data_IF_371340388558
#
_entry.id   IF_371340388558
#
_cell.length_a   1.000
_cell.length_b   1.000
_cell.length_c   1.000
_cell.angle_alpha   90.00
_cell.angle_beta   90.00
_cell.angle_gamma   90.00
#
_symmetry.space_group_name_H-M   'P 1'
#
loop_
_entity.id
_entity.type
_entity.pdbx_description
1 polymer ?
#
# COMPACT_ATOMS: atom_id res chain seq x y z
N UNK A 1 29.92 -24.55 0.44
CA UNK A 1 30.33 -25.13 -1.17
C UNK A 1 30.22 -24.23 -2.03
N UNK A 2 30.99 -24.09 -3.58
CA UNK A 2 30.67 -23.31 -4.40
C UNK A 2 29.58 -24.36 -5.11
N UNK A 3 28.36 -22.90 -5.47
CA UNK A 3 27.11 -23.60 -5.90
C UNK A 3 26.93 -23.73 -7.37
N UNK A 4 26.89 -25.04 -7.95
CA UNK A 4 26.66 -25.67 -9.03
C UNK A 4 26.83 -24.45 -10.90
N UNK A 5 27.50 -24.37 -11.18
CA UNK A 5 27.68 -23.59 -12.66
C UNK A 5 26.10 -23.19 -13.13
N UNK A 6 25.46 -23.87 -12.42
CA UNK A 6 23.78 -23.76 -13.60
C UNK A 6 22.83 -23.31 -12.81
N UNK A 7 23.30 -22.43 -11.61
CA UNK A 7 22.06 -21.54 -10.68
C UNK A 7 21.41 -20.82 -11.16
N UNK A 8 19.94 -21.13 -11.35
CA UNK A 8 19.06 -19.98 -12.29
C UNK A 8 19.05 -18.33 -11.62
N UNK A 9 19.15 -16.99 -12.47
CA UNK A 9 19.05 -15.65 -11.75
C UNK A 9 17.27 -15.66 -11.31
N UNK A 10 17.52 -14.38 -10.78
CA UNK A 10 16.50 -14.14 -10.51
C UNK A 10 15.40 -13.33 -11.31
N UNK A 11 15.62 -13.27 -12.53
CA UNK A 11 15.49 -12.41 -13.94
C UNK A 11 14.52 -13.96 -14.38
N UNK A 12 15.21 -14.83 -14.46
CA UNK A 12 14.72 -16.02 -15.11
C UNK A 12 13.56 -17.06 -14.19
N UNK A 13 13.92 -16.90 -12.79
CA UNK A 13 12.81 -17.16 -12.07
C UNK A 13 11.52 -17.14 -12.89
N UNK A 14 10.54 -16.02 -13.41
CA UNK A 14 9.46 -15.80 -14.38
C UNK A 14 9.02 -17.06 -15.37
N UNK A 15 9.94 -18.03 -15.80
CA UNK A 15 10.27 -18.90 -16.72
C UNK A 15 10.13 -20.16 -16.27
N UNK A 16 10.54 -20.65 -14.70
CA UNK A 16 10.40 -21.68 -14.08
C UNK A 16 9.30 -22.03 -13.70
N UNK A 17 8.98 -23.00 -13.51
CA UNK A 17 7.47 -24.03 -12.97
C UNK A 17 7.80 -23.52 -11.41
N UNK A 18 7.14 -23.41 -10.33
CA UNK A 18 7.18 -23.35 -9.05
C UNK A 18 7.42 -24.19 -7.93
N UNK A 19 7.31 -25.55 -8.81
CA UNK A 19 7.69 -27.09 -8.49
C UNK A 19 9.03 -27.15 -8.41
N UNK A 20 10.04 -26.52 -9.43
CA UNK A 20 11.25 -26.47 -9.65
C UNK A 20 11.91 -25.73 -8.91
N UNK A 21 11.60 -24.28 -8.78
CA UNK A 21 11.86 -23.66 -7.60
C UNK A 21 12.01 -23.84 -6.21
N UNK A 22 10.91 -24.30 -5.85
CA UNK A 22 10.79 -25.53 -4.65
C UNK A 22 11.82 -26.42 -4.09
N UNK A 23 12.48 -26.87 -5.53
CA UNK A 23 13.34 -28.14 -4.95
C UNK A 23 14.78 -27.34 -5.50
N UNK A 24 15.14 -26.20 -4.99
CA UNK A 24 16.57 -25.17 -4.93
C UNK A 24 16.64 -25.53 -3.38
N UNK A 25 18.14 -25.62 -3.14
CA UNK A 25 18.69 -25.81 -1.71
C UNK A 25 18.14 -24.44 -1.63
N UNK A 26 17.88 -24.35 -0.04
CA UNK A 26 17.48 -23.08 1.04
C UNK A 26 18.19 -22.29 1.25
N UNK A 27 19.46 -22.51 1.32
CA UNK A 27 20.41 -21.15 0.69
C UNK A 27 20.89 -20.34 -0.38
N UNK A 28 19.72 -21.13 -1.79
CA UNK A 28 20.33 -20.37 -2.78
C UNK A 28 18.54 -19.59 -2.84
N UNK A 29 17.68 -20.32 -2.39
CA UNK A 29 16.57 -19.57 -2.06
C UNK A 29 16.57 -18.78 -0.97
N UNK A 30 17.02 -18.38 0.16
CA UNK A 30 17.56 -17.48 0.59
C UNK A 30 18.41 -16.18 -0.42
N UNK A 31 19.12 -16.37 -0.67
CA UNK A 31 19.89 -15.91 -1.31
C UNK A 31 18.98 -14.68 -2.93
N UNK A 32 18.69 -15.58 -3.61
CA UNK A 32 17.42 -15.26 -4.17
C UNK A 32 16.42 -14.52 -3.69
N UNK A 33 15.45 -14.42 -2.52
CA UNK A 33 14.85 -13.99 -1.68
C UNK A 33 15.65 -12.41 -1.56
N UNK A 34 16.57 -12.22 -1.16
CA UNK A 34 17.57 -11.12 -0.95
C UNK A 34 17.89 -10.27 -1.89
N UNK A 35 18.24 -10.93 -3.33
CA UNK A 35 18.67 -10.27 -3.83
C UNK A 35 17.34 -9.41 -4.62
N UNK A 36 15.67 -10.19 -4.61
CA UNK A 36 14.55 -9.49 -5.37
C UNK A 36 14.08 -8.82 -4.12
N UNK A 37 14.54 -8.40 -2.72
CA UNK A 37 13.88 -7.87 -2.09
C UNK A 37 14.97 -6.59 -2.62
N UNK A 38 16.13 -6.56 -2.30
CA UNK A 38 17.03 -5.20 -3.05
C UNK A 38 16.45 -4.68 -4.35
N UNK A 39 16.16 -5.49 -5.26
CA UNK A 39 15.58 -4.92 -6.90
C UNK A 39 14.56 -4.31 -6.49
N UNK A 40 13.73 -5.06 -5.71
CA UNK A 40 12.35 -4.67 -5.25
C UNK A 40 12.49 -3.12 -4.67
N UNK A 41 13.25 -2.45 -3.57
CA UNK A 41 14.16 -1.53 -3.01
C UNK A 41 14.29 -0.46 -4.32
N UNK A 42 15.20 -0.97 -4.38
CA UNK A 42 15.99 -0.45 -5.96
C UNK A 42 15.05 0.54 -6.73
N UNK A 43 14.14 -0.51 -7.06
CA UNK A 43 13.24 -0.02 -8.44
C UNK A 43 11.54 0.59 -7.90
N UNK A 44 11.85 0.73 -6.73
CA UNK A 44 10.68 1.50 -6.17
C UNK A 44 11.25 3.15 -6.09
N UNK A 45 12.81 2.54 -5.57
CA UNK A 45 13.04 4.26 -5.56
C UNK A 45 13.69 5.08 -6.54
N UNK A 46 13.70 4.10 -7.91
CA UNK A 46 14.08 4.79 -9.41
C UNK A 46 12.75 5.23 -9.70
N UNK A 47 11.64 4.20 -9.57
CA UNK A 47 9.89 4.40 -10.19
C UNK A 47 9.93 6.08 -9.31
N UNK A 48 10.05 6.30 -7.99
CA UNK A 48 10.04 7.40 -7.36
C UNK A 48 10.58 8.47 -7.87
N UNK A 49 11.94 8.73 -7.85
CA UNK A 49 13.15 9.40 -8.43
C UNK A 49 12.30 10.21 -9.64
N UNK A 50 12.07 8.72 -10.45
CA UNK A 50 11.79 9.71 -11.80
C UNK A 50 10.09 10.08 -11.96
N UNK A 51 9.33 9.59 -11.13
CA UNK A 51 8.13 10.26 -11.14
C UNK A 51 7.67 11.74 -10.65
N UNK A 52 8.89 11.90 -9.70
CA UNK A 52 8.81 13.36 -9.07
C UNK A 52 9.62 13.79 -10.47
N UNK A 53 10.70 13.58 -11.56
CA UNK A 53 10.84 14.54 -12.06
C UNK A 53 9.76 14.89 -13.17
N UNK A 54 8.76 13.71 -13.26
CA UNK A 54 7.61 14.30 -14.42
C UNK A 54 7.07 14.93 -13.83
N UNK A 55 6.79 15.03 -12.25
CA UNK A 55 5.95 16.15 -11.76
C UNK A 55 6.95 18.09 -11.77
N UNK A 56 8.31 17.97 -11.57
CA UNK A 56 8.61 18.70 -11.90
C UNK A 56 8.34 19.38 -13.33
N UNK A 57 8.77 18.15 -13.90
CA UNK A 57 8.84 18.87 -16.01
C UNK A 57 7.32 19.94 -16.14
N UNK A 58 6.27 18.61 -15.54
CA UNK A 58 4.97 19.04 -16.34
C UNK A 58 3.92 19.73 -15.31
N UNK A 59 4.10 19.92 -13.93
CA UNK A 59 3.21 20.03 -13.15
C UNK A 59 2.68 21.65 -13.57
N UNK A 60 3.65 22.69 -13.56
CA UNK A 60 3.35 23.92 -14.66
C UNK A 60 2.44 24.14 -15.40
N UNK A 61 3.13 23.50 -16.55
CA UNK A 61 2.26 23.11 -17.78
C UNK A 61 0.92 22.50 -17.76
N UNK A 62 0.97 21.70 -16.98
CA UNK A 62 -0.36 20.97 -16.57
C UNK A 62 -1.87 21.84 -15.47
N UNK A 63 -1.12 22.61 -14.62
CA UNK A 63 -1.68 23.40 -14.30
C UNK A 63 -2.32 24.39 -14.65
N UNK A 64 -1.68 25.24 -15.96
CA UNK A 64 -1.91 26.44 -17.05
C UNK A 64 -2.96 26.01 -17.84
N UNK A 65 -2.76 24.75 -18.46
CA UNK A 65 -3.33 24.46 -19.38
C UNK A 65 -5.19 23.50 -18.37
N UNK A 66 -5.14 23.13 -17.57
CA UNK A 66 -6.39 23.53 -16.36
C UNK A 66 -6.98 24.59 -16.38
N UNK A 67 -6.46 25.33 -16.24
CA UNK A 67 -6.96 26.96 -15.72
C UNK A 67 -7.31 27.21 -17.02
N UNK A 68 -6.64 27.50 -18.37
CA UNK A 68 -6.97 28.03 -19.43
C UNK A 68 -8.59 27.12 -19.83
N UNK A 69 -8.58 25.77 -19.46
CA UNK A 69 -10.12 25.28 -19.47
C UNK A 69 -11.12 25.54 -18.08
N UNK A 70 -10.47 26.59 -17.73
CA UNK A 70 -11.21 27.33 -16.36
C UNK A 70 -11.86 25.85 -15.81
N UNK A 71 -10.58 24.84 -15.42
CA UNK A 71 -10.71 23.85 -14.04
C UNK A 71 -9.31 23.65 -13.07
N UNK A 72 -9.65 23.77 -11.89
CA UNK A 72 -8.97 23.34 -10.98
C UNK A 72 -8.37 22.00 -10.48
N UNK A 73 -9.20 20.55 -11.65
CA UNK A 73 -9.43 19.85 -11.02
C UNK A 73 -9.58 18.79 -12.21
N UNK A 74 -9.22 17.68 -12.82
CA UNK A 74 -9.25 16.90 -13.41
C UNK A 74 -8.35 16.30 -14.64
N UNK A 75 -8.34 15.49 -15.36
CA UNK A 75 -7.41 15.02 -16.66
C UNK A 75 -6.75 16.30 -17.98
N UNK A 76 -5.91 17.13 -17.79
CA UNK A 76 -5.96 17.33 -18.86
C UNK A 76 -4.13 16.44 -20.09
N UNK A 77 -4.53 16.65 -21.23
CA UNK A 77 -3.40 16.46 -22.50
C UNK A 77 -2.62 17.86 -22.95
N UNK A 78 -1.27 17.14 -22.74
CA UNK A 78 -0.75 17.77 -23.56
C UNK A 78 0.66 17.54 -24.50
N UNK A 79 0.64 18.08 -25.65
CA UNK A 79 1.93 17.76 -26.54
C UNK A 79 3.24 17.86 -26.21
N UNK A 80 3.64 17.00 -26.19
CA UNK A 80 5.29 17.46 -26.14
C UNK A 80 6.38 16.40 -27.14
N UNK A 81 6.74 16.73 -28.11
CA UNK A 81 6.95 16.08 -29.84
C UNK A 81 6.28 15.32 -30.37
N UNK A 82 6.63 13.92 -30.06
CA UNK A 82 5.49 12.75 -30.80
C UNK A 82 4.66 12.26 -29.60
N UNK A 83 4.47 13.16 -28.44
CA UNK A 83 3.99 12.12 -27.41
C UNK A 83 3.12 12.90 -26.59
N UNK A 84 1.74 12.42 -26.35
CA UNK A 84 0.49 13.31 -25.30
C UNK A 84 1.01 12.32 -23.89
N UNK A 85 1.02 14.00 -23.07
CA UNK A 85 1.03 14.05 -21.55
C UNK A 85 0.48 13.83 -21.36
N UNK A 86 -0.03 12.98 -20.34
CA UNK A 86 -1.98 12.79 -19.80
C UNK A 86 -1.31 13.20 -17.81
N UNK A 87 -1.82 14.23 -17.54
CA UNK A 87 -1.37 15.08 -16.32
C UNK A 87 -2.89 15.22 -16.08
N UNK A 88 -3.33 13.55 -15.17
CA UNK A 88 -4.81 13.52 -14.33
C UNK A 88 -4.54 14.27 -13.25
N UNK A 89 -5.24 15.38 -12.27
CA UNK A 89 -5.89 15.85 -11.20
C UNK A 89 -6.75 15.09 -10.40
N UNK A 90 -7.28 14.36 -9.90
CA UNK A 90 -8.44 13.96 -9.69
C UNK A 90 -9.19 14.97 -8.12
N UNK A 91 -9.91 15.06 -8.22
CA UNK A 91 -10.43 16.09 -7.07
C UNK A 91 -10.70 14.77 -5.88
N UNK A 92 -10.24 15.35 -4.44
CA UNK A 92 -10.03 14.41 -3.28
C UNK A 92 -10.81 14.92 -2.39
N UNK A 93 -11.80 14.15 -2.00
CA UNK A 93 -13.00 14.98 -0.78
C UNK A 93 -12.16 14.64 0.45
N UNK A 94 -11.62 15.13 1.58
CA UNK A 94 -11.23 14.73 2.61
C UNK A 94 -12.41 15.28 3.56
N UNK A 95 -12.44 14.44 4.76
CA UNK A 95 -13.70 14.59 5.45
C UNK A 95 -13.07 14.71 7.34
N UNK A 96 -13.22 15.90 8.06
CA UNK A 96 -12.73 16.06 9.21
C UNK A 96 -13.59 15.13 10.04
N UNK A 97 -13.30 14.49 10.41
CA UNK A 97 -13.57 13.09 11.08
C UNK A 97 -14.14 13.90 12.39
N UNK A 98 -13.42 14.63 13.03
CA UNK A 98 -13.95 15.44 14.28
C UNK A 98 -14.98 16.25 13.97
N UNK A 99 -15.24 16.59 13.06
CA UNK A 99 -16.41 17.25 12.72
C UNK A 99 -18.37 17.01 11.94
N UNK A 100 -17.90 15.20 11.59
CA UNK A 100 -18.68 14.64 11.86
C UNK A 100 -18.70 13.54 12.75
N UNK A 101 -18.32 13.50 13.64
CA UNK A 101 -18.58 12.72 15.18
C UNK A 101 -19.45 13.33 15.43
N UNK A 102 -19.01 14.88 15.64
CA UNK A 102 -19.46 15.96 16.09
C UNK A 102 -21.06 16.14 15.45
N UNK A 103 -21.64 16.21 14.34
CA UNK A 103 -22.06 15.99 13.56
C UNK A 103 -23.41 14.54 13.94
N UNK A 104 -22.95 13.60 13.89
CA UNK A 104 -23.56 12.20 14.53
C UNK A 104 -24.18 12.80 15.41
N UNK A 105 -23.55 13.04 16.65
CA UNK A 105 -24.00 13.40 17.99
C UNK A 105 -25.12 14.50 17.83
N UNK A 106 -25.05 15.23 16.90
CA UNK A 106 -26.18 16.27 16.72
C UNK A 106 -27.48 15.72 16.24
N UNK A 107 -27.37 14.72 15.08
CA UNK A 107 -28.24 14.25 14.68
C UNK A 107 -29.44 13.32 15.43
N UNK A 108 -28.04 12.80 16.50
CA UNK A 108 -28.76 11.85 17.67
C UNK A 108 -29.55 12.38 18.77
N UNK A 109 -29.37 13.41 19.51
CA UNK A 109 -29.65 14.43 19.64
C UNK A 109 -30.90 15.30 20.05
N UNK A 110 -30.73 15.31 17.85
CA UNK A 110 -32.20 16.12 17.57
C UNK A 110 -33.58 15.10 17.08
N UNK A 111 -33.05 13.21 17.60
CA UNK A 111 -34.07 12.44 17.22
C UNK A 111 -33.96 11.73 16.33
N UNK A 112 -33.26 12.00 15.50
CA UNK A 112 -33.11 11.65 14.21
C UNK A 112 -31.84 10.10 14.15
N UNK A 113 -32.02 9.42 13.09
CA UNK A 113 -30.75 8.37 12.44
C UNK A 113 -29.99 8.43 12.64
N UNK A 114 -28.87 8.57 12.69
CA UNK A 114 -27.46 9.00 11.82
C UNK A 114 -27.33 8.32 10.54
N UNK A 115 -27.52 6.59 10.79
CA UNK A 115 -27.15 5.74 9.96
C UNK A 115 -27.99 6.10 8.10
N UNK A 116 -29.25 6.95 8.08
CA UNK A 116 -29.33 7.70 7.37
C UNK A 116 -28.24 8.08 6.57
N UNK A 117 -27.56 8.75 7.16
CA UNK A 117 -26.83 9.86 6.44
C UNK A 117 -25.35 9.48 6.70
N UNK A 118 -24.86 8.81 6.89
CA UNK A 118 -23.56 8.42 7.18
C UNK A 118 -23.45 6.59 7.85
N UNK A 119 -22.47 6.13 7.31
CA UNK A 119 -21.54 4.42 7.18
C UNK A 119 -20.85 4.80 8.62
N UNK A 120 -20.94 4.25 9.49
CA UNK A 120 -20.54 4.02 10.55
C UNK A 120 -19.85 2.83 10.97
N UNK A 121 -18.19 3.06 10.85
CA UNK A 121 -17.35 1.70 10.83
C UNK A 121 -17.03 1.75 12.11
N UNK A 122 -16.64 0.77 12.95
CA UNK A 122 -15.78 0.47 14.29
C UNK A 122 -13.98 0.37 14.00
N UNK A 123 -13.14 0.61 13.93
CA UNK A 123 -11.82 0.03 13.90
C UNK A 123 -10.83 -0.32 15.40
N UNK A 124 -10.76 -1.10 15.55
CA UNK A 124 -10.05 -1.52 16.75
C UNK A 124 -8.72 -1.80 16.33
N UNK A 125 -8.09 -1.35 16.30
CA UNK A 125 -6.43 -1.83 15.91
C UNK A 125 -6.20 -2.90 17.54
N UNK A 126 -5.59 -4.03 16.80
CA UNK A 126 -5.61 -5.07 17.55
C UNK A 126 -4.03 -5.13 18.53
N UNK A 127 -3.39 -4.44 18.24
CA UNK A 127 -2.39 -3.62 19.03
C UNK A 127 -2.64 -3.19 20.33
N UNK A 128 -3.97 -1.98 20.06
CA UNK A 128 -4.31 -1.21 20.99
C UNK A 128 -5.33 -1.89 22.04
N UNK A 129 -5.96 -2.98 21.22
CA UNK A 129 -7.03 -4.07 21.88
C UNK A 129 -5.76 -5.07 22.95
N UNK A 130 -5.20 -5.34 22.51
CA UNK A 130 -4.22 -6.27 23.61
C UNK A 130 -3.29 -5.29 24.42
N UNK A 131 -3.07 -4.06 24.49
CA UNK A 131 -2.89 -3.32 25.56
C UNK A 131 -3.86 -2.67 26.74
N UNK A 132 -4.77 -2.99 26.30
CA UNK A 132 -5.82 -2.76 27.19
C UNK A 132 -5.80 -3.43 28.27
N UNK A 133 -6.43 -2.89 29.48
CA UNK A 133 -7.12 -3.03 30.64
C UNK A 133 -8.53 -4.49 30.18
N UNK A 134 -8.05 -5.51 30.98
CA UNK A 134 -8.75 -6.59 30.99
C UNK A 134 -10.46 -6.53 31.11
N UNK A 135 -10.79 -5.58 32.02
CA UNK A 135 -12.18 -5.54 32.06
C UNK A 135 -13.45 -4.78 30.99
N UNK A 136 -12.00 -3.89 29.86
CA UNK A 136 -12.40 -2.77 29.10
C UNK A 136 -12.15 -4.65 27.47
N UNK A 137 -11.80 -5.00 27.90
CA UNK A 137 -10.82 -6.12 26.22
C UNK A 137 -12.13 -7.51 26.77
N UNK A 138 -12.73 -7.77 27.60
CA UNK A 138 -13.96 -8.78 27.82
C UNK A 138 -14.89 -8.09 27.24
N UNK A 139 -15.62 -6.75 27.11
CA UNK A 139 -16.53 -6.17 26.36
C UNK A 139 -16.53 -5.93 25.10
N UNK A 140 -15.57 -6.55 24.24
CA UNK A 140 -14.83 -6.53 22.88
C UNK A 140 -15.14 -7.79 22.40
N UNK A 141 -14.68 -8.65 23.33
CA UNK A 141 -14.31 -10.21 23.05
C UNK A 141 -15.52 -10.81 22.25
N UNK A 142 -16.92 -10.61 22.36
CA UNK A 142 -17.64 -11.17 21.55
C UNK A 142 -17.91 -11.26 20.17
N UNK A 143 -17.50 -9.48 19.90
CA UNK A 143 -17.68 -8.96 18.73
C UNK A 143 -15.72 -9.36 17.60
N UNK A 144 -15.23 -9.96 18.30
CA UNK A 144 -14.04 -10.22 18.08
C UNK A 144 -13.75 -11.78 17.44
N UNK A 145 -13.49 -12.32 15.82
CA UNK A 145 -13.46 -12.98 15.37
C UNK A 145 -11.55 -13.26 14.61
N UNK A 146 -11.04 -14.11 14.81
CA UNK A 146 -9.70 -14.69 14.88
C UNK A 146 -10.47 -15.56 13.62
N UNK A 147 -9.32 -14.60 12.60
CA UNK A 147 -9.28 -15.91 10.92
C UNK A 147 -7.70 -16.14 10.75
N UNK A 148 -7.73 -17.15 10.15
CA UNK A 148 -6.29 -17.30 9.44
C UNK A 148 -5.85 -16.33 8.10
N UNK A 149 -4.74 -15.68 8.68
CA UNK A 149 -4.50 -14.64 7.89
C UNK A 149 -3.62 -15.13 6.49
N UNK A 150 -2.66 -14.20 5.70
CA UNK A 150 -2.46 -15.28 4.64
C UNK A 150 -0.68 -15.68 5.41
N UNK A 151 -0.30 -16.78 4.46
CA UNK A 151 1.03 -17.43 5.08
C UNK A 151 1.81 -16.39 4.75
N UNK A 152 2.99 -15.84 5.51
CA UNK A 152 4.04 -15.88 4.91
C UNK A 152 5.44 -16.07 5.53
N UNK A 153 6.21 -16.48 3.73
CA UNK A 153 7.36 -17.27 4.14
C UNK A 153 8.13 -16.33 4.18
N UNK A 154 9.17 -16.31 4.87
CA UNK A 154 10.34 -15.45 4.72
C UNK A 154 11.87 -16.78 5.10
N UNK A 155 13.21 -16.58 4.49
CA UNK A 155 14.18 -17.72 4.70
C UNK A 155 15.12 -16.54 5.40
N UNK A 156 15.77 -16.22 6.92
CA UNK A 156 16.26 -16.11 7.06
C UNK A 156 17.54 -16.87 7.84
N UNK A 157 19.18 -16.31 7.88
CA UNK A 157 20.18 -16.72 8.60
C UNK A 157 19.54 -17.52 10.64
N UNK A 158 20.23 -18.47 10.64
CA UNK A 158 19.80 -18.55 11.99
C UNK A 158 20.95 -17.66 12.84
N UNK A 159 20.66 -16.95 13.60
CA UNK A 159 21.31 -16.18 14.93
C UNK A 159 21.94 -17.70 15.55
N UNK A 160 23.33 -16.92 15.46
CA UNK A 160 23.79 -17.97 16.37
C UNK A 160 23.55 -17.11 17.70
N UNK A 161 23.06 -18.28 18.52
CA UNK A 161 23.11 -18.03 20.23
C UNK A 161 24.49 -18.32 20.97
N UNK A 162 25.09 -18.18 20.28
CA UNK A 162 26.41 -17.99 21.79
C UNK A 162 26.29 -17.31 23.02
#
# INVERSE_FOLDING_TARGET
MPFPQNTPRIDELINLPAGEIAQLPVELLAAMQHEIDAAAKQMKAVTARFSTALEVRYAARAAEARRACGKDTGTVRLADGDFTVVADLPKRVEWDQTQLSAMVERIRAAGDDPSEYVEISFKVPERAYVAWPEAIRQGFEPARTVKTGTLKIAILPQEDHA
#
